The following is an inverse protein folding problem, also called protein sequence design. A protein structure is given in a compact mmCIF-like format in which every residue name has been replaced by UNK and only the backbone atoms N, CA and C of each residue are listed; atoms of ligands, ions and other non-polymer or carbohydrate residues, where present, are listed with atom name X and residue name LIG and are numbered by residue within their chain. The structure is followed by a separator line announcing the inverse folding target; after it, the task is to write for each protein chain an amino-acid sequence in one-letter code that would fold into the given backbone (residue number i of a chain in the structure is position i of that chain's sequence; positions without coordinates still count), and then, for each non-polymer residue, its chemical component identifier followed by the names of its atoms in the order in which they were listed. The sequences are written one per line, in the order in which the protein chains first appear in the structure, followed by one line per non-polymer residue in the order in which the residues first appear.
data_IF_484069769445
#
_entry.id   IF_484069769445
#
_cell.length_a   1.000
_cell.length_b   1.000
_cell.length_c   1.000
_cell.angle_alpha   90.00
_cell.angle_beta   90.00
_cell.angle_gamma   90.00
#
_symmetry.space_group_name_H-M   'P 1'
#
loop_
_entity.id
_entity.type
_entity.pdbx_description
1 polymer ?
#
# COMPACT_ATOMS: atom_id res chain seq x y z
N UNK A 1 3.86 -13.52 6.48
CA UNK A 1 5.05 -13.01 7.23
C UNK A 1 3.99 -11.99 8.38
N UNK A 2 4.91 -11.78 9.36
CA UNK A 2 4.63 -10.95 10.83
C UNK A 2 4.88 -10.11 10.27
N UNK A 3 4.03 -8.99 10.96
CA UNK A 3 4.43 -7.08 10.80
C UNK A 3 4.19 -6.54 12.04
N UNK A 4 4.70 -5.87 12.96
CA UNK A 4 4.05 -5.18 13.76
C UNK A 4 4.19 -3.46 13.38
N UNK A 5 3.40 -3.01 13.10
CA UNK A 5 2.80 -1.64 12.76
C UNK A 5 2.38 -0.71 13.80
N UNK A 6 2.36 0.46 13.58
CA UNK A 6 1.99 1.81 14.48
C UNK A 6 0.81 1.90 14.47
N UNK A 7 0.25 1.50 12.90
CA UNK A 7 -1.52 2.21 12.90
C UNK A 7 -2.54 0.74 12.95
N UNK A 8 -2.18 -0.60 12.97
CA UNK A 8 -2.82 -2.03 12.63
C UNK A 8 -2.17 -2.62 13.71
N UNK A 9 -1.36 -2.54 14.52
CA UNK A 9 -0.51 -3.14 15.90
C UNK A 9 0.03 -4.31 15.24
N UNK A 10 -0.01 -5.76 15.17
CA UNK A 10 0.27 -6.96 14.41
C UNK A 10 -0.36 -7.22 12.87
N UNK A 11 0.05 -7.53 11.85
CA UNK A 11 -0.28 -8.06 11.38
C UNK A 11 0.01 -9.47 10.77
N UNK A 12 -0.34 -10.29 10.05
CA UNK A 12 0.01 -11.52 9.15
C UNK A 12 -0.44 -10.94 7.97
N UNK A 13 0.69 -10.90 6.91
CA UNK A 13 0.47 -10.87 5.50
C UNK A 13 0.76 -12.19 4.56
N UNK A 14 0.02 -12.88 4.25
CA UNK A 14 0.78 -14.12 3.28
C UNK A 14 1.90 -13.56 2.24
N UNK A 15 2.76 -14.60 1.92
CA UNK A 15 3.38 -14.17 0.89
C UNK A 15 3.60 -13.55 -0.94
N UNK A 16 1.96 -14.58 -1.17
CA UNK A 16 1.52 -13.64 -2.30
C UNK A 16 0.65 -12.38 -2.36
N UNK A 17 0.18 -12.01 -1.24
CA UNK A 17 -0.22 -10.46 -0.71
C UNK A 17 1.07 -9.57 -1.01
N UNK A 18 2.34 -9.35 -1.16
CA UNK A 18 3.20 -8.57 -1.24
C UNK A 18 2.83 -7.98 -2.44
N UNK A 19 2.78 -6.91 -2.76
CA UNK A 19 3.56 -5.82 -3.42
C UNK A 19 5.06 -5.68 -3.59
N UNK A 20 5.59 -6.01 -4.95
CA UNK A 20 7.17 -5.94 -4.75
C UNK A 20 7.54 -4.38 -5.33
N UNK A 21 8.28 -3.74 -5.12
CA UNK A 21 8.73 -2.53 -6.03
C UNK A 21 10.13 -2.20 -6.33
N UNK A 22 10.59 -2.75 -7.21
CA UNK A 22 11.90 -3.02 -6.74
C UNK A 22 13.02 -2.32 -6.80
N UNK A 23 12.25 -0.77 -7.21
CA UNK A 23 12.96 0.38 -7.15
C UNK A 23 12.08 1.20 -5.81
N UNK A 24 11.56 0.32 -5.22
CA UNK A 24 10.97 0.92 -4.09
C UNK A 24 10.00 2.31 -4.83
N UNK A 25 9.41 3.26 -3.71
CA UNK A 25 8.55 4.09 -4.13
C UNK A 25 9.71 5.74 -3.96
N UNK A 26 8.77 6.56 -4.62
CA UNK A 26 9.54 7.69 -4.65
C UNK A 26 9.47 8.58 -2.94
N UNK A 27 10.62 8.61 -2.28
CA UNK A 27 10.97 9.26 -1.25
C UNK A 27 11.08 8.05 -0.65
N UNK A 28 11.24 6.80 -0.82
CA UNK A 28 10.65 5.56 -0.09
C UNK A 28 11.49 4.58 -0.78
N UNK A 29 12.82 4.68 -1.01
CA UNK A 29 13.71 3.80 -1.93
C UNK A 29 13.71 2.76 -1.27
N UNK A 30 14.13 2.57 0.18
CA UNK A 30 14.22 1.37 0.92
C UNK A 30 12.84 0.89 1.23
N UNK A 31 12.12 1.22 1.18
CA UNK A 31 10.93 0.61 1.43
C UNK A 31 10.08 -0.03 0.16
N UNK A 32 10.70 -1.59 -0.35
CA UNK A 32 10.22 -2.46 -1.03
C UNK A 32 9.35 -3.12 -1.39
N UNK A 33 8.72 -3.32 -0.18
CA UNK A 33 7.87 -4.85 0.09
C UNK A 33 6.60 -3.89 0.65
N UNK A 34 5.58 -3.92 0.25
CA UNK A 34 4.09 -3.49 0.82
C UNK A 34 2.64 -4.27 0.88
N UNK A 35 2.39 -3.91 1.53
CA UNK A 35 1.32 -4.45 1.81
C UNK A 35 -0.12 -3.87 1.67
N UNK A 36 -1.29 -4.38 0.96
CA UNK A 36 -2.66 -3.28 0.31
C UNK A 36 -3.12 -3.38 1.56
N UNK A 37 -3.76 -2.93 2.44
CA UNK A 37 -4.63 -2.98 3.64
C UNK A 37 -6.13 -2.46 3.35
N UNK A 38 -7.32 -2.92 3.79
CA UNK A 38 -8.77 -2.07 3.96
C UNK A 38 -8.63 -1.54 5.12
N UNK A 39 -9.46 -0.28 5.29
CA UNK A 39 -9.44 0.85 6.42
C UNK A 39 -10.35 -0.61 6.85
N UNK A 40 -10.70 -0.27 8.19
CA UNK A 40 -11.70 -1.25 9.28
C UNK A 40 -12.76 -0.11 9.34
N UNK A 41 -13.35 1.00 9.02
CA UNK A 41 -13.97 2.26 9.00
C UNK A 41 -14.46 2.57 8.01
N UNK A 42 -13.64 2.81 6.86
CA UNK A 42 -14.23 3.24 5.62
C UNK A 42 -13.57 2.39 4.72
N UNK A 43 -14.38 1.76 4.04
CA UNK A 43 -14.74 1.32 2.34
C UNK A 43 -13.82 1.79 1.57
N UNK A 44 -14.12 3.03 1.37
CA UNK A 44 -13.22 3.80 -0.09
C UNK A 44 -12.30 3.96 0.75
N UNK A 45 -11.41 3.84 1.96
CA UNK A 45 -10.11 3.72 2.21
C UNK A 45 -8.79 2.36 2.13
N UNK A 46 -7.61 2.64 1.50
CA UNK A 46 -7.06 1.68 1.99
C UNK A 46 -5.53 2.12 2.45
N UNK A 47 -4.54 1.45 3.00
CA UNK A 47 -3.60 1.58 3.54
C UNK A 47 -2.48 0.90 2.29
N UNK A 48 -1.40 1.27 1.80
CA UNK A 48 -0.19 0.75 1.50
C UNK A 48 0.72 0.90 2.84
N UNK A 49 0.57 -0.64 3.14
CA UNK A 49 1.50 -0.42 4.58
C UNK A 49 3.05 -1.23 3.95
N UNK A 50 4.02 0.03 4.54
CA UNK A 50 5.44 -1.26 3.91
C UNK A 50 5.74 -2.34 5.44
N UNK A 51 6.25 -3.61 4.56
CA UNK A 51 6.05 -4.73 5.36
C UNK A 51 7.95 -4.65 5.84
N UNK A 52 8.34 -3.95 5.32
CA UNK A 52 9.90 -3.54 6.05
C UNK A 52 9.69 -2.42 7.05
N UNK A 53 9.12 -1.65 7.03
CA UNK A 53 8.87 -0.34 8.00
C UNK A 53 7.44 -0.57 8.19
N UNK A 54 7.64 -1.44 9.92
CA UNK A 54 6.05 -0.84 10.34
C UNK A 54 5.16 0.37 10.80
N UNK A 55 6.15 1.34 10.67
CA UNK A 55 5.87 2.99 11.06
C UNK A 55 5.32 3.45 9.89
N UNK A 56 5.64 2.94 8.68
CA UNK A 56 5.39 3.67 7.08
C UNK A 56 4.04 3.07 6.37
N UNK A 57 3.50 3.82 6.39
CA UNK A 57 1.88 3.48 6.02
C UNK A 57 1.04 4.50 5.22
N UNK A 58 1.02 4.44 3.15
CA UNK A 58 0.52 5.20 2.55
C UNK A 58 -1.21 5.37 2.45
N UNK A 59 -1.55 6.30 2.81
CA UNK A 59 -3.30 6.09 2.57
C UNK A 59 -3.77 6.23 0.65
N UNK A 60 -4.58 5.39 0.58
CA UNK A 60 -4.86 5.08 -0.89
C UNK A 60 -6.55 5.35 -1.15
N UNK A 61 -6.51 5.53 -2.30
CA UNK A 61 -8.03 5.55 -2.08
C UNK A 61 -8.77 5.22 -3.62
N UNK A 62 -9.58 4.35 -4.31
CA UNK A 62 -9.26 4.33 -5.43
C UNK A 62 -9.74 5.01 -6.13
N UNK A 63 -9.09 6.11 -7.47
CA UNK A 63 -9.58 7.26 -7.99
C UNK A 63 -10.63 7.41 -8.61
N UNK A 64 -11.33 6.12 -8.86
CA UNK A 64 -12.41 6.21 -9.39
C UNK A 64 -14.08 6.38 -9.11
N UNK A 65 -13.46 6.40 -7.60
CA UNK A 65 -15.07 6.38 -6.90
C UNK A 65 -14.91 8.08 -6.14
N UNK A 66 -13.67 8.98 -6.56
CA UNK A 66 -13.41 10.53 -6.59
C UNK A 66 -13.84 11.53 -7.80
N UNK A 67 -12.71 10.98 -8.49
CA UNK A 67 -12.15 11.61 -9.84
C UNK A 67 -13.33 10.83 -11.46
N UNK A 68 -14.47 11.15 -11.68
CA UNK A 68 -15.11 10.53 -12.31
C UNK A 68 -14.36 9.91 -13.74
N UNK A 69 -13.46 11.05 -13.94
CA UNK A 69 -12.55 11.07 -15.32
C UNK A 69 -11.36 10.96 -15.14
N UNK A 70 -10.84 9.84 -14.17
CA UNK A 70 -9.52 9.74 -14.01
C UNK A 70 -9.09 8.67 -14.85
N UNK A 71 -8.12 9.28 -15.61
CA UNK A 71 -7.39 8.12 -16.67
C UNK A 71 -5.95 8.12 -16.59
N UNK A 72 -5.47 6.89 -15.89
CA UNK A 72 -3.88 7.12 -15.80
C UNK A 72 -3.38 6.12 -17.29
N UNK A 73 -2.46 6.81 -18.30
CA UNK A 73 -1.96 6.16 -19.28
C UNK A 73 -0.20 5.78 -18.79
N UNK A 74 -0.59 4.42 -19.04
CA UNK A 74 0.46 3.47 -18.42
C UNK A 74 1.67 3.41 -19.56
N UNK A 75 2.73 4.19 -19.78
CA UNK A 75 3.66 3.95 -21.20
C UNK A 75 4.18 2.08 -21.17
N UNK A 76 4.01 2.07 -22.44
CA UNK A 76 4.74 0.12 -22.49
C UNK A 76 6.04 0.73 -22.14
N UNK A 77 7.29 -0.41 -21.38
CA UNK A 77 8.10 -0.21 -20.94
C UNK A 77 8.94 -0.67 -22.13
#
# INVERSE_FOLDING_TARGET
MRINTTRFGRIDVDAGDILRFPSGLPGLEDCREWALLADASNDALGWLQSTTRGDVALAVVSPRRFVPDYQVRIPRS
#
